data_IF_498903158625
#
_entry.id   IF_498903158625
#
_cell.length_a   1.000
_cell.length_b   1.000
_cell.length_c   1.000
_cell.angle_alpha   90.00
_cell.angle_beta   90.00
_cell.angle_gamma   90.00
#
_symmetry.space_group_name_H-M   'P 1'
#
loop_
_entity.id
_entity.type
_entity.pdbx_description
1 polymer ?
#
# COMPACT_ATOMS: atom_id res chain seq x y z
N UNK A 1 -62.17 -7.60 -31.42
CA UNK A 1 -61.48 -8.30 -30.54
C UNK A 1 -60.27 -7.83 -30.04
N UNK A 2 -59.96 -7.26 -28.92
CA UNK A 2 -58.40 -6.41 -29.13
C UNK A 2 -57.67 -7.26 -28.31
N UNK A 3 -56.50 -7.73 -28.39
CA UNK A 3 -55.25 -8.57 -27.82
C UNK A 3 -54.63 -7.39 -26.99
N UNK A 4 -55.02 -7.51 -25.35
CA UNK A 4 -54.56 -6.98 -24.24
C UNK A 4 -52.78 -7.79 -24.28
N UNK A 5 -52.10 -6.48 -24.73
CA UNK A 5 -50.13 -6.75 -24.36
C UNK A 5 -49.85 -6.08 -23.29
N UNK A 6 -49.88 -7.43 -22.66
CA UNK A 6 -49.20 -7.53 -21.43
C UNK A 6 -47.68 -6.44 -21.51
N UNK A 7 -47.60 -5.18 -20.69
CA UNK A 7 -46.66 -4.62 -20.40
C UNK A 7 -44.80 -5.43 -19.64
N UNK A 8 -44.41 -6.33 -19.90
CA UNK A 8 -43.49 -6.76 -18.84
C UNK A 8 -42.84 -5.60 -18.26
N UNK A 9 -42.52 -5.28 -17.56
CA UNK A 9 -41.77 -4.38 -16.46
C UNK A 9 -40.48 -5.25 -16.50
N UNK A 10 -39.37 -4.88 -17.06
CA UNK A 10 -38.18 -5.17 -16.86
C UNK A 10 -37.72 -5.05 -15.63
N UNK A 11 -37.50 -5.78 -14.31
CA UNK A 11 -36.94 -5.75 -13.19
C UNK A 11 -35.53 -4.49 -13.21
N UNK A 12 -35.44 -3.58 -13.67
CA UNK A 12 -34.61 -2.95 -13.12
C UNK A 12 -33.69 -3.14 -12.36
N UNK A 13 -32.04 -2.95 -12.01
CA UNK A 13 -31.15 -3.30 -10.94
C UNK A 13 -31.54 -2.71 -10.25
N UNK A 14 -31.64 -3.10 -9.21
CA UNK A 14 -31.79 -2.65 -7.87
C UNK A 14 -30.16 -2.18 -7.31
N UNK A 15 -29.53 -0.98 -7.72
CA UNK A 15 -28.64 -0.56 -6.49
C UNK A 15 -29.45 -0.20 -5.17
N UNK A 16 -29.05 -2.15 -4.33
CA UNK A 16 -29.51 -1.55 -3.45
C UNK A 16 -28.64 -1.00 -2.04
N UNK A 17 -28.99 0.21 -1.82
CA UNK A 17 -28.07 1.29 -1.11
C UNK A 17 -28.96 0.55 -0.09
N UNK A 18 -28.18 -0.40 1.32
CA UNK A 18 -28.21 -0.78 2.54
C UNK A 18 -28.41 0.50 3.15
N UNK A 19 -29.78 1.45 3.08
CA UNK A 19 -30.33 2.36 4.38
C UNK A 19 -29.93 1.06 5.43
N UNK A 20 -29.66 1.00 6.62
CA UNK A 20 -29.75 0.76 8.41
C UNK A 20 -30.11 1.39 9.44
N UNK A 21 -30.77 1.17 9.94
CA UNK A 21 -31.46 2.30 10.67
C UNK A 21 -30.91 2.64 12.08
N UNK A 22 -30.54 3.71 12.04
CA UNK A 22 -30.26 4.54 13.38
C UNK A 22 -29.14 5.02 12.95
N UNK A 23 -29.18 6.30 13.40
CA UNK A 23 -27.63 7.76 14.01
C UNK A 23 -26.48 7.46 13.18
N UNK A 24 -26.27 6.79 12.39
CA UNK A 24 -24.82 6.55 11.39
C UNK A 24 -25.05 7.52 10.62
N UNK A 25 -23.67 8.42 10.76
CA UNK A 25 -23.64 9.53 9.63
C UNK A 25 -23.32 9.13 8.15
N UNK A 26 -24.33 9.87 6.96
CA UNK A 26 -24.38 9.19 5.82
C UNK A 26 -23.05 9.17 5.29
N UNK A 27 -23.84 7.78 4.58
CA UNK A 27 -22.46 6.95 3.99
C UNK A 27 -21.81 7.96 2.86
N UNK A 28 -20.78 9.05 2.71
CA UNK A 28 -20.71 9.59 2.06
C UNK A 28 -19.96 8.50 0.81
N UNK A 29 -19.76 8.52 -0.66
CA UNK A 29 -19.41 7.92 -1.32
C UNK A 29 -17.76 6.88 -1.69
N UNK A 30 -17.55 6.93 -0.80
CA UNK A 30 -16.45 5.89 -0.25
C UNK A 30 -17.47 4.36 -0.54
N UNK A 31 -17.15 4.09 -1.13
CA UNK A 31 -17.45 2.36 -0.96
C UNK A 31 -17.49 1.93 -0.47
N UNK A 32 -17.16 0.43 0.16
CA UNK A 32 -16.29 -0.60 0.67
C UNK A 32 -15.02 -1.12 0.39
N UNK A 33 -15.20 -0.88 -1.46
CA UNK A 33 -14.04 -1.11 -2.27
C UNK A 33 -13.26 0.32 -2.21
N UNK A 34 -13.20 1.42 -1.71
CA UNK A 34 -12.29 2.58 -1.55
C UNK A 34 -10.40 1.97 -1.71
N UNK A 35 -10.07 2.46 -2.40
CA UNK A 35 -8.47 2.34 -2.61
C UNK A 35 -7.63 2.89 -1.46
N UNK A 36 -8.15 3.83 -1.13
CA UNK A 36 -7.38 4.74 0.30
C UNK A 36 -8.03 4.92 1.07
N UNK A 37 -9.30 4.82 1.53
CA UNK A 37 -9.50 5.50 2.86
C UNK A 37 -10.03 4.36 3.51
N UNK A 38 -10.40 4.77 4.79
CA UNK A 38 -10.36 3.85 5.92
C UNK A 38 -11.28 4.59 6.99
N UNK A 39 -12.46 3.64 7.38
CA UNK A 39 -13.33 3.93 8.29
C UNK A 39 -12.72 3.57 10.09
N UNK A 40 -12.24 2.24 10.16
CA UNK A 40 -11.80 2.11 11.10
C UNK A 40 -10.20 1.30 11.33
N UNK A 41 -9.59 1.30 12.80
CA UNK A 41 -8.29 0.71 12.85
C UNK A 41 -8.38 -1.13 12.40
N UNK A 42 -9.70 -1.17 12.65
CA UNK A 42 -9.37 -2.91 11.85
C UNK A 42 -9.33 -2.92 10.32
N UNK A 43 -9.85 -2.36 9.45
CA UNK A 43 -9.91 -1.61 8.41
C UNK A 43 -8.63 -1.58 7.97
N UNK A 44 -8.03 -0.56 8.53
CA UNK A 44 -6.29 -0.36 8.28
C UNK A 44 -5.91 -1.26 7.93
N UNK A 45 -5.54 -1.93 9.45
CA UNK A 45 -5.15 -3.46 9.90
C UNK A 45 -5.38 -4.65 8.55
N UNK A 46 -6.77 -4.45 8.00
CA UNK A 46 -6.72 -5.69 7.33
C UNK A 46 -5.86 -5.15 5.52
N UNK A 47 -6.03 -3.81 5.41
CA UNK A 47 -5.74 -3.06 4.23
C UNK A 47 -4.16 -3.08 4.12
N UNK A 48 -3.30 -2.78 4.91
CA UNK A 48 -2.00 -2.36 5.27
C UNK A 48 -0.95 -3.81 6.27
N UNK A 49 -1.61 -4.69 6.94
CA UNK A 49 -1.18 -5.47 7.59
C UNK A 49 -1.21 -6.47 8.02
N UNK A 50 -2.73 -7.29 6.59
CA UNK A 50 -2.39 -8.83 6.27
C UNK A 50 -1.48 -9.07 5.02
N UNK A 51 -1.07 -10.18 5.08
CA UNK A 51 -0.13 -10.79 4.01
C UNK A 51 -1.11 -11.90 3.25
N UNK A 52 -2.33 -12.30 3.38
CA UNK A 52 -2.75 -13.16 2.42
C UNK A 52 -3.80 -12.50 1.37
N UNK A 53 -4.54 -13.09 0.34
CA UNK A 53 -4.83 -12.53 -0.53
C UNK A 53 -4.35 -11.51 -1.70
N UNK A 54 -5.27 -11.15 -2.87
CA UNK A 54 -4.95 -10.88 -3.98
C UNK A 54 -4.85 -9.13 -4.18
N UNK A 55 -4.23 -8.29 -4.33
CA UNK A 55 -4.10 -6.63 -4.16
C UNK A 55 -3.91 -6.25 -5.56
N UNK A 56 -4.98 -5.49 -6.25
CA UNK A 56 -4.83 -4.82 -7.41
C UNK A 56 -4.08 -4.17 -7.87
N UNK A 57 -3.59 -3.74 -8.74
CA UNK A 57 -2.85 -2.84 -9.19
C UNK A 57 -2.89 -1.41 -9.10
N UNK A 58 -3.93 -0.96 -9.00
CA UNK A 58 -4.71 0.77 -8.75
C UNK A 58 -4.24 0.90 -7.43
N UNK A 59 -4.83 -0.35 -6.19
CA UNK A 59 -4.82 -0.53 -4.89
C UNK A 59 -3.18 -0.20 -4.64
N UNK A 60 -2.90 -1.31 -5.16
CA UNK A 60 -1.24 -1.18 -4.78
C UNK A 60 -0.30 -0.21 -5.22
N UNK A 61 -0.50 0.67 -6.43
CA UNK A 61 0.37 1.72 -7.00
C UNK A 61 -0.26 3.02 -5.78
N UNK A 62 -1.84 3.22 -5.42
CA UNK A 62 -2.10 4.41 -4.84
C UNK A 62 -1.81 4.14 -2.89
N UNK A 63 -1.55 3.15 -2.86
CA UNK A 63 -1.13 2.90 -1.31
C UNK A 63 0.33 3.11 -1.42
N UNK A 64 1.15 2.31 -1.86
CA UNK A 64 2.51 3.05 -1.98
C UNK A 64 3.09 3.87 -1.94
N UNK A 65 2.42 4.40 -2.97
CA UNK A 65 2.30 6.19 -3.43
C UNK A 65 2.11 7.02 -2.02
N UNK A 66 1.13 6.98 -1.36
CA UNK A 66 0.86 7.20 -0.19
C UNK A 66 2.02 6.97 1.05
N UNK A 67 1.83 5.61 0.84
CA UNK A 67 3.51 5.19 2.24
C UNK A 67 4.79 5.81 1.67
N UNK A 68 5.08 6.14 0.35
CA UNK A 68 6.00 6.51 0.14
C UNK A 68 6.23 8.06 0.24
N UNK A 69 5.04 9.07 -0.15
CA UNK A 69 5.00 10.43 0.25
C UNK A 69 5.09 10.20 1.72
N UNK A 70 4.31 9.79 2.11
CA UNK A 70 4.03 9.93 4.01
C UNK A 70 5.67 9.44 4.88
N UNK A 71 6.68 8.55 4.29
CA UNK A 71 7.63 7.93 4.36
C UNK A 71 8.79 9.55 4.16
N UNK A 72 8.89 10.36 2.92
CA UNK A 72 9.46 10.97 2.50
C UNK A 72 8.81 12.30 3.94
N UNK A 73 7.86 12.78 3.81
CA UNK A 73 7.66 13.71 4.66
C UNK A 73 8.45 13.65 6.23
N UNK A 74 7.82 12.60 7.12
CA UNK A 74 8.46 12.80 8.47
C UNK A 74 9.91 12.41 8.29
N UNK A 75 10.73 11.22 7.11
CA UNK A 75 12.11 11.50 6.89
C UNK A 75 12.67 12.68 6.87
N UNK A 76 12.31 13.17 6.08
CA UNK A 76 12.23 14.73 5.78
C UNK A 76 12.74 15.44 7.11
N UNK A 77 11.57 15.79 7.68
CA UNK A 77 11.09 16.42 9.25
C UNK A 77 11.99 16.36 10.13
N UNK A 78 12.09 14.52 10.33
CA UNK A 78 13.19 13.96 11.43
C UNK A 78 14.23 14.12 11.20
N UNK A 79 15.13 14.09 10.08
CA UNK A 79 16.35 14.14 9.83
C UNK A 79 16.54 15.90 9.89
N UNK A 80 15.80 17.08 9.36
CA UNK A 80 16.28 18.03 9.80
C UNK A 80 16.21 18.45 11.31
N UNK A 81 15.15 17.54 12.17
CA UNK A 81 15.28 18.07 13.39
C UNK A 81 16.76 17.58 14.09
N UNK A 82 17.07 16.29 13.61
CA UNK A 82 18.05 15.13 13.99
C UNK A 82 19.37 16.11 13.62
N UNK A 83 19.42 16.76 12.23
CA UNK A 83 21.00 17.71 11.89
C UNK A 83 21.10 18.83 12.57
N UNK A 84 19.55 19.50 13.15
CA UNK A 84 19.70 20.50 14.12
C UNK A 84 20.19 20.31 15.54
N UNK A 85 19.82 18.99 15.74
CA UNK A 85 20.21 18.33 17.15
C UNK A 85 21.52 17.98 17.31
N UNK A 86 22.51 17.79 15.90
CA UNK A 86 23.85 17.27 16.21
C UNK A 86 24.48 18.51 16.07
N UNK A 87 24.04 19.69 15.40
CA UNK A 87 24.92 21.00 15.00
C UNK A 87 25.16 21.66 16.32
N UNK A 88 24.03 21.77 16.99
CA UNK A 88 24.08 22.26 18.29
C UNK A 88 24.28 21.79 19.62
N UNK A 89 24.90 20.30 18.99
CA UNK A 89 25.64 19.41 19.96
C UNK A 89 25.33 18.90 21.22
N UNK A 90 23.75 18.41 20.95
CA UNK A 90 22.64 18.13 21.62
C UNK A 90 22.13 16.70 21.61
N UNK A 91 23.45 15.70 21.96
CA UNK A 91 23.41 14.68 21.86
C UNK A 91 21.96 13.49 22.34
N UNK A 92 21.00 14.41 23.10
CA UNK A 92 20.22 13.88 24.03
C UNK A 92 19.10 14.19 23.25
N UNK A 93 18.97 15.04 22.37
CA UNK A 93 17.84 15.43 21.27
C UNK A 93 18.24 14.79 19.87
N UNK A 94 19.35 14.54 19.73
CA UNK A 94 19.69 14.14 18.38
C UNK A 94 19.38 12.23 18.63
N UNK A 95 19.67 11.50 19.82
CA UNK A 95 19.08 10.31 20.20
C UNK A 95 17.87 9.95 20.40
N UNK A 96 16.77 11.27 20.95
CA UNK A 96 15.50 11.33 20.92
C UNK A 96 14.80 11.05 19.40
N UNK A 97 15.47 11.74 18.47
CA UNK A 97 14.76 12.17 17.09
C UNK A 97 15.07 11.01 16.37
N UNK A 98 16.07 10.11 16.44
CA UNK A 98 16.75 8.95 15.94
C UNK A 98 16.04 7.75 16.49
N UNK A 99 15.46 7.62 17.51
CA UNK A 99 14.53 6.56 18.81
C UNK A 99 13.16 6.54 17.50
N UNK A 100 12.60 7.98 17.41
CA UNK A 100 11.53 8.24 16.94
C UNK A 100 11.34 8.30 15.31
N UNK A 101 12.20 8.20 15.29
CA UNK A 101 12.90 7.47 13.48
C UNK A 101 12.24 6.45 13.50
N UNK A 102 12.85 5.93 14.16
CA UNK A 102 13.05 3.89 13.96
C UNK A 102 11.78 4.06 14.33
N UNK A 103 10.93 4.23 15.25
CA UNK A 103 9.76 3.60 15.53
C UNK A 103 8.22 3.96 14.76
N UNK A 104 8.50 4.83 13.93
CA UNK A 104 7.57 5.46 12.81
C UNK A 104 8.16 4.38 11.27
N UNK A 105 9.29 4.15 11.28
CA UNK A 105 9.41 3.42 9.94
C UNK A 105 8.86 1.78 10.29
N UNK A 106 9.10 1.23 11.28
CA UNK A 106 8.14 0.12 11.65
C UNK A 106 7.13 -0.50 10.98
N UNK A 107 5.87 0.99 11.05
CA UNK A 107 4.59 0.29 10.39
C UNK A 107 4.48 0.38 9.09
N UNK A 108 5.29 1.45 8.90
CA UNK A 108 5.43 1.65 7.18
C UNK A 108 6.38 0.79 6.50
N UNK A 109 7.50 -0.48 6.45
CA UNK A 109 8.31 -0.99 6.36
C UNK A 109 6.71 -2.43 6.12
N UNK A 110 5.98 -2.69 7.76
CA UNK A 110 5.85 -3.75 7.89
C UNK A 110 4.43 -3.68 6.73
N UNK A 111 4.18 -2.29 6.24
CA UNK A 111 2.91 -1.99 5.20
C UNK A 111 3.31 -2.50 3.61
N UNK A 112 4.76 -1.82 3.48
CA UNK A 112 5.34 -1.97 2.86
C UNK A 112 5.33 -3.63 2.17
N UNK A 113 5.97 -4.61 3.11
CA UNK A 113 5.92 -6.05 2.82
C UNK A 113 4.77 -6.51 2.25
N UNK A 114 3.76 -5.92 3.38
CA UNK A 114 2.36 -6.60 2.99
C UNK A 114 1.67 -6.70 1.54
N UNK A 115 1.94 -5.23 1.45
CA UNK A 115 1.42 -4.93 -0.28
C UNK A 115 2.23 -5.36 -1.62
N UNK A 116 3.51 -5.01 -0.89
CA UNK A 116 4.35 -6.20 -2.01
C UNK A 116 3.86 -7.86 -2.26
N UNK A 117 3.89 -8.36 -1.16
CA UNK A 117 3.75 -9.87 -1.18
C UNK A 117 2.63 -10.18 -1.56
N UNK A 118 1.30 -9.39 -1.07
CA UNK A 118 -0.46 -9.80 -2.09
C UNK A 118 -0.26 -9.14 -3.50
N UNK A 119 0.90 -8.53 -3.74
CA UNK A 119 1.21 -7.98 -5.44
C UNK A 119 1.90 -9.13 -5.99
N UNK A 120 2.61 -9.67 -5.50
CA UNK A 120 3.68 -11.09 -6.35
C UNK A 120 2.31 -11.94 -6.52
N UNK A 121 1.34 -12.48 -4.69
CA UNK A 121 -0.13 -13.41 -5.19
C UNK A 121 -0.69 -12.96 -6.45
N UNK A 122 -0.91 -11.69 -6.43
CA UNK A 122 -1.60 -11.54 -7.73
C UNK A 122 -1.06 -11.51 -9.42
N UNK A 123 0.05 -12.27 -9.24
CA UNK A 123 1.08 -12.68 -10.11
C UNK A 123 1.19 -13.82 -10.26
N UNK A 124 0.46 -14.49 -9.33
CA UNK A 124 0.74 -16.09 -9.12
C UNK A 124 2.12 -16.56 -8.84
N UNK A 125 3.15 -15.66 -8.24
CA UNK A 125 4.27 -15.99 -7.49
C UNK A 125 4.16 -15.96 -6.33
N UNK A 126 5.21 -16.40 -5.87
CA UNK A 126 5.09 -16.75 -4.20
C UNK A 126 5.73 -15.35 -4.06
N UNK A 127 4.97 -15.07 -2.62
CA UNK A 127 5.14 -13.68 -1.95
C UNK A 127 6.89 -13.24 -1.65
N UNK A 128 7.75 -14.03 -1.52
CA UNK A 128 8.91 -14.14 -1.19
C UNK A 128 9.85 -13.23 -2.42
N UNK A 129 9.26 -13.44 -3.59
CA UNK A 129 10.13 -12.46 -4.38
C UNK A 129 10.15 -10.82 -4.83
N UNK A 130 9.46 -10.31 -3.51
CA UNK A 130 9.33 -9.34 -2.93
C UNK A 130 10.19 -8.66 -2.10
N UNK A 131 11.23 -10.31 -1.54
CA UNK A 131 12.70 -9.97 -0.88
C UNK A 131 13.21 -8.96 -1.62
N UNK A 132 13.39 -9.30 -2.81
CA UNK A 132 14.43 -8.68 -3.61
C UNK A 132 14.05 -6.82 -3.81
N UNK A 133 13.32 -6.36 -4.10
CA UNK A 133 13.07 -4.97 -4.21
C UNK A 133 13.07 -4.68 -2.78
N UNK A 134 12.92 -5.12 -1.91
CA UNK A 134 12.78 -4.98 -0.47
C UNK A 134 14.60 -4.66 0.06
N UNK A 135 15.25 -5.41 0.08
CA UNK A 135 16.52 -5.84 -0.03
C UNK A 135 17.21 -4.33 -0.32
N UNK A 136 17.14 -4.49 -1.90
CA UNK A 136 17.37 -3.28 -2.39
C UNK A 136 17.51 -1.69 -2.39
N UNK A 137 15.95 -2.03 -1.71
CA UNK A 137 15.44 -0.40 -0.67
C UNK A 137 16.73 0.00 0.37
N UNK A 138 16.98 -1.34 1.26
CA UNK A 138 17.51 -1.40 2.49
C UNK A 138 18.76 -0.72 2.07
N UNK A 139 19.21 -1.51 1.57
CA UNK A 139 20.65 -1.29 0.46
C UNK A 139 20.98 -0.08 0.39
N UNK A 140 19.74 0.69 -0.23
CA UNK A 140 20.21 2.26 -0.70
C UNK A 140 20.40 3.57 0.33
N UNK A 141 19.89 2.68 1.77
CA UNK A 141 20.22 3.63 2.42
C UNK A 141 21.71 3.49 3.40
N UNK A 142 21.95 1.83 2.92
CA UNK A 142 23.03 1.83 4.06
C UNK A 142 24.69 1.75 3.33
N UNK A 143 24.44 1.67 1.84
CA UNK A 143 25.20 1.41 0.93
C UNK A 143 26.42 3.07 0.53
N UNK A 144 25.52 4.35 0.40
CA UNK A 144 26.11 5.62 -0.01
C UNK A 144 26.53 5.66 1.53
N UNK A 145 26.38 5.52 2.77
CA UNK A 145 26.77 5.82 4.25
C UNK A 145 28.47 4.84 3.92
N UNK A 146 28.16 3.55 3.61
CA UNK A 146 29.75 2.79 3.34
C UNK A 146 30.68 3.38 2.69
N UNK A 147 30.38 4.66 1.79
CA UNK A 147 31.26 4.73 0.12
C UNK A 147 30.99 4.17 -0.63
N UNK A 148 30.17 3.18 -0.91
CA UNK A 148 29.45 1.92 -1.91
C UNK A 148 29.02 2.82 -3.26
N UNK A 149 29.46 3.71 -3.71
CA UNK A 149 28.48 4.46 -4.68
C UNK A 149 28.09 3.92 -5.71
N UNK A 150 28.41 2.94 -6.17
CA UNK A 150 28.20 2.12 -7.82
C UNK A 150 27.43 1.27 -7.18
N UNK A 151 27.82 0.40 -5.75
CA UNK A 151 27.19 -0.64 -5.22
C UNK A 151 25.93 -0.01 -5.01
N UNK A 152 25.50 1.42 -4.23
CA UNK A 152 24.31 1.71 -4.41
C UNK A 152 23.40 2.47 -5.13
N UNK A 153 24.20 3.01 -7.07
CA UNK A 153 23.42 3.13 -7.68
C UNK A 153 22.92 1.64 -8.28
N UNK A 154 23.51 0.84 -8.27
CA UNK A 154 23.17 -0.63 -8.33
C UNK A 154 21.91 -1.15 -7.96
N UNK A 155 21.93 -0.90 -6.60
CA UNK A 155 20.74 -1.05 -5.66
C UNK A 155 19.56 -0.52 -5.74
N UNK A 156 19.59 0.76 -6.40
CA UNK A 156 18.76 2.01 -6.25
C UNK A 156 18.08 1.33 -8.13
N UNK A 157 18.66 0.75 -8.88
CA UNK A 157 18.60 0.67 -10.41
C UNK A 157 17.42 -0.05 -10.35
N UNK A 158 17.96 -1.76 -9.47
CA UNK A 158 17.76 -3.31 -9.46
C UNK A 158 15.96 -2.44 -8.81
N UNK A 159 15.71 -1.75 -7.55
CA UNK A 159 14.65 -1.20 -6.52
C UNK A 159 14.21 -0.59 -7.91
N UNK A 160 14.32 0.42 -8.51
CA UNK A 160 13.39 1.28 -9.61
C UNK A 160 12.23 0.53 -10.59
N UNK A 161 13.32 -0.45 -11.13
CA UNK A 161 13.11 -1.81 -12.13
C UNK A 161 12.20 -2.79 -11.70
N UNK A 162 12.07 -3.27 -10.58
CA UNK A 162 11.72 -4.11 -10.07
C UNK A 162 10.06 -3.32 -9.59
N UNK A 163 10.40 -2.01 -8.97
CA UNK A 163 8.85 -1.55 -8.64
C UNK A 163 7.77 -1.00 -9.79
N UNK A 164 8.69 -1.07 -10.51
CA UNK A 164 7.86 -0.63 -12.20
C UNK A 164 7.83 -1.48 -13.14
N UNK A 165 8.25 -2.70 -12.91
CA UNK A 165 8.12 -4.29 -13.03
C UNK A 165 6.47 -4.37 -12.16
N UNK A 166 6.21 -3.86 -11.16
CA UNK A 166 5.27 -4.43 -10.08
C UNK A 166 3.86 -3.54 -10.24
N UNK A 167 3.81 -1.98 -10.98
CA UNK A 167 3.48 -1.60 -11.36
C UNK A 167 2.70 -1.47 -12.84
N UNK A 168 3.86 -1.58 -14.23
CA UNK A 168 2.96 -2.12 -15.36
C UNK A 168 2.58 -3.90 -15.42
N UNK A 169 2.89 -5.06 -14.97
CA UNK A 169 2.74 -6.22 -15.16
C UNK A 169 1.18 -6.19 -14.65
N UNK A 170 0.04 -7.07 -15.43
CA UNK A 170 -1.35 -7.07 -15.38
C UNK A 170 -1.20 -8.74 -14.56
N UNK A 171 -2.30 -8.69 -13.13
CA UNK A 171 -2.27 -10.10 -12.32
C UNK A 171 -2.82 -10.75 -13.09
N UNK A 172 -2.72 -12.02 -12.75
CA UNK A 172 -3.10 -13.52 -13.91
C UNK A 172 -5.03 -13.09 -13.17
N UNK A 173 -5.36 -13.68 -14.91
CA UNK A 173 -6.98 -14.29 -14.88
C UNK A 173 -7.15 -15.46 -14.34
N UNK A 174 -8.37 -15.31 -13.55
CA UNK A 174 -8.99 -16.79 -13.08
C UNK A 174 -8.38 -16.90 -11.53
N UNK A 175 -8.97 -17.65 -10.93
CA UNK A 175 -8.53 -18.50 -9.67
C UNK A 175 -7.00 -18.78 -9.30
N UNK A 176 -6.16 -18.34 -8.72
CA UNK A 176 -5.26 -18.75 -8.38
C UNK A 176 -5.01 -19.72 -6.88
N UNK A 177 -3.67 -19.95 -6.78
CA UNK A 177 -2.96 -20.44 -5.33
C UNK A 177 -3.17 -19.97 -4.44
N UNK A 178 -3.32 -18.35 -4.09
CA UNK A 178 -3.49 -17.38 -3.40
C UNK A 178 -4.79 -16.73 -3.38
N UNK A 179 -5.52 -17.49 -4.10
CA UNK A 179 -7.10 -16.83 -3.90
C UNK A 179 -7.50 -16.83 -4.89
N UNK A 180 -9.65 -16.91 -4.97
CA UNK A 180 -10.05 -16.17 -6.24
C UNK A 180 -10.09 -15.13 -6.67
N UNK A 181 -11.08 -15.32 -7.83
CA UNK A 181 -10.45 -13.70 -8.77
C UNK A 181 -11.52 -12.79 -8.06
N UNK A 182 -10.73 -11.65 -8.42
CA UNK A 182 -11.27 -10.48 -7.80
C UNK A 182 -13.17 -10.36 -8.58
N UNK A 183 -13.93 -10.34 -7.84
CA UNK A 183 -15.49 -9.41 -8.52
C UNK A 183 -14.63 -8.37 -9.03
N UNK A 184 -15.06 -7.64 -10.43
CA UNK A 184 -14.48 -6.87 -11.39
C UNK A 184 -15.40 -5.57 -10.73
#
# INVERSE_FOLDING_TARGET
MAKHKKIQLKKRSGPAARIHRGLSMPVGPGSDSSTLSFRSLAELKAKYFVFTGRLPRRSFIMRTLVLMFAQLMFSAILYSRFAEAVLINRMDYAAVFAIIFVLLSIPVIWSQLSLGMRRCHDMNKQGALFIIPFACYLASYILPIAGMDTAAMAAQSIMAVSYLGFFTVKGTSGDNAYGPERAR
#
